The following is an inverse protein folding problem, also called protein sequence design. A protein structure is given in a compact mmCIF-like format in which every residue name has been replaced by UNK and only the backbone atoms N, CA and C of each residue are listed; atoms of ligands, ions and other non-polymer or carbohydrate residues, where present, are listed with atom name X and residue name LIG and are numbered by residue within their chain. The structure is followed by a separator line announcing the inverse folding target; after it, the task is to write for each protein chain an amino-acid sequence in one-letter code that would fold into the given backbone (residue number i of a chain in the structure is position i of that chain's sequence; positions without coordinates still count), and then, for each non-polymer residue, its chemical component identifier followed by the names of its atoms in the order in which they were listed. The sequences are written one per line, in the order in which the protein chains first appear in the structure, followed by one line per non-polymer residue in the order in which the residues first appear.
data_IF_475369676793
#
_entry.id   IF_475369676793
#
_cell.length_a   1.000
_cell.length_b   1.000
_cell.length_c   1.000
_cell.angle_alpha   90.00
_cell.angle_beta   90.00
_cell.angle_gamma   90.00
#
_symmetry.space_group_name_H-M   'P 1'
#
loop_
_entity.id
_entity.type
_entity.pdbx_description
1 polymer ?
#
# COMPACT_ATOMS: atom_id res chain seq x y z
N UNK A 1 -2.79 -72.63 -35.68
CA UNK A 1 -3.82 -71.54 -34.94
C UNK A 1 -3.15 -70.80 -34.05
N UNK A 2 -3.11 -69.32 -33.88
CA UNK A 2 -2.35 -68.82 -33.39
C UNK A 2 -3.37 -68.00 -32.04
N UNK A 3 -3.19 -68.40 -30.90
CA UNK A 3 -4.01 -67.70 -29.59
C UNK A 3 -3.07 -66.09 -29.26
N UNK A 4 -4.01 -65.49 -29.73
CA UNK A 4 -3.60 -63.95 -29.08
C UNK A 4 -3.48 -63.72 -27.61
N UNK A 5 -2.49 -63.20 -27.20
CA UNK A 5 -2.32 -63.02 -25.51
C UNK A 5 -2.45 -61.89 -25.76
N UNK A 6 -3.79 -61.08 -25.36
CA UNK A 6 -3.69 -59.72 -24.70
C UNK A 6 -2.75 -59.04 -23.77
N UNK A 7 -2.42 -58.10 -24.16
CA UNK A 7 -1.81 -56.83 -22.82
C UNK A 7 -2.74 -56.08 -22.47
N UNK A 8 -2.76 -55.97 -21.51
CA UNK A 8 -3.11 -55.48 -20.26
C UNK A 8 -2.38 -53.96 -20.05
N UNK A 9 -2.36 -53.24 -20.54
CA UNK A 9 -1.78 -51.74 -20.35
C UNK A 9 -2.49 -51.33 -19.45
N UNK A 10 -1.65 -51.53 -18.11
CA UNK A 10 -2.31 -50.75 -16.98
C UNK A 10 -1.94 -49.17 -17.09
N UNK A 11 -3.25 -48.60 -17.52
CA UNK A 11 -3.12 -46.97 -17.10
C UNK A 11 -2.78 -46.37 -15.64
N UNK A 12 -2.13 -46.49 -14.92
CA UNK A 12 -1.88 -45.69 -13.68
C UNK A 12 -1.87 -44.07 -13.82
N UNK A 13 -3.37 -43.58 -13.66
CA UNK A 13 -3.77 -42.41 -13.52
C UNK A 13 -3.24 -41.92 -12.09
N UNK A 14 -2.21 -41.19 -12.74
CA UNK A 14 -1.24 -40.17 -11.40
C UNK A 14 -2.61 -39.36 -11.30
N UNK A 15 -3.53 -39.31 -10.28
CA UNK A 15 -4.32 -37.85 -10.16
C UNK A 15 -3.11 -36.77 -9.41
N UNK A 16 -2.47 -35.95 -10.32
CA UNK A 16 -1.59 -35.08 -9.70
C UNK A 16 -3.23 -33.95 -8.83
N UNK A 17 -2.66 -33.66 -7.44
CA UNK A 17 -3.57 -32.73 -6.76
C UNK A 17 -3.27 -31.39 -7.62
N UNK A 18 -4.53 -30.89 -8.23
CA UNK A 18 -4.90 -29.74 -8.62
C UNK A 18 -5.06 -28.89 -7.43
N UNK A 19 -4.07 -28.31 -6.86
CA UNK A 19 -4.03 -27.52 -5.51
C UNK A 19 -3.77 -26.11 -6.30
N UNK A 20 -4.95 -25.74 -6.82
CA UNK A 20 -5.31 -24.12 -7.40
C UNK A 20 -5.67 -23.50 -6.21
N UNK A 21 -4.78 -22.68 -5.05
CA UNK A 21 -5.33 -22.43 -4.65
C UNK A 21 -5.23 -20.45 -4.12
N UNK A 22 -6.18 -20.15 -3.59
CA UNK A 22 -6.10 -18.27 -3.62
C UNK A 22 -7.20 -17.43 -2.26
N UNK A 23 -7.57 -18.66 -1.62
CA UNK A 23 -8.62 -18.65 -0.39
C UNK A 23 -7.80 -18.08 0.66
N UNK A 24 -7.12 -18.66 0.92
CA UNK A 24 -6.18 -17.95 2.13
C UNK A 24 -5.43 -16.95 2.27
N UNK A 25 -5.55 -15.80 1.11
CA UNK A 25 -4.81 -14.68 1.47
C UNK A 25 -6.39 -13.81 2.03
N UNK A 26 -5.89 -13.12 3.05
CA UNK A 26 -7.10 -12.43 3.98
C UNK A 26 -6.05 -11.31 4.05
N UNK A 27 -6.59 -9.66 4.09
CA UNK A 27 -6.50 -8.39 4.60
C UNK A 27 -5.30 -8.42 5.74
N UNK A 28 -3.95 -7.65 5.89
CA UNK A 28 -3.69 -7.27 7.00
C UNK A 28 -3.40 -6.54 7.38
N UNK A 29 -3.05 -5.54 6.71
CA UNK A 29 -3.27 -3.62 6.83
C UNK A 29 -3.84 -3.38 5.80
N UNK A 30 -4.64 -2.33 6.15
CA UNK A 30 -4.81 -0.48 5.33
C UNK A 30 -4.96 0.86 5.82
N UNK A 31 -4.15 1.31 4.58
CA UNK A 31 -4.21 2.81 5.06
C UNK A 31 -4.76 3.59 3.96
N UNK A 32 -4.99 5.13 4.08
CA UNK A 32 -5.22 5.94 3.93
C UNK A 32 -4.98 7.25 3.94
N UNK A 33 -4.26 8.22 3.88
CA UNK A 33 -4.48 9.89 4.05
C UNK A 33 -5.38 10.06 3.99
N UNK A 34 -5.35 11.50 3.97
CA UNK A 34 -6.96 12.12 4.05
C UNK A 34 -7.69 12.61 3.11
N UNK A 35 -7.08 12.73 1.40
CA UNK A 35 -7.60 13.03 0.68
C UNK A 35 -7.58 11.70 -0.47
N UNK A 36 -7.07 10.62 -0.08
CA UNK A 36 -7.01 9.31 -0.55
C UNK A 36 -5.85 8.95 -1.88
N UNK A 37 -5.28 10.20 -2.18
CA UNK A 37 -4.20 10.12 -3.05
C UNK A 37 -3.41 8.87 -2.29
N UNK A 38 -2.87 8.90 -1.56
CA UNK A 38 -1.59 7.85 -1.12
C UNK A 38 -2.72 6.67 -0.30
N UNK A 39 -2.84 5.65 -0.58
CA UNK A 39 -3.07 4.75 -0.43
C UNK A 39 -2.76 2.74 -0.13
N UNK A 40 -3.04 2.35 0.42
CA UNK A 40 -2.64 1.12 0.84
C UNK A 40 -3.47 -0.12 0.99
N UNK A 41 -3.55 -1.23 0.26
CA UNK A 41 -4.32 -2.57 1.22
C UNK A 41 -3.33 -3.75 1.19
N UNK A 42 -2.94 -4.48 2.13
CA UNK A 42 -2.09 -5.86 2.34
C UNK A 42 -2.67 -6.54 2.34
N UNK A 43 -2.46 -7.63 1.67
CA UNK A 43 -2.67 -9.28 2.51
C UNK A 43 -1.45 -10.11 2.33
N UNK A 44 -2.32 -11.01 3.34
CA UNK A 44 -1.32 -12.13 3.85
C UNK A 44 -1.83 -13.37 3.88
N UNK A 45 -1.02 -14.39 3.30
CA UNK A 45 -1.15 -16.15 3.97
C UNK A 45 -0.87 -16.20 4.97
N UNK A 46 -1.64 -15.85 6.40
CA UNK A 46 -1.00 -16.18 7.89
C UNK A 46 -0.39 -17.63 7.91
N UNK A 47 -0.39 -18.59 6.71
CA UNK A 47 0.17 -20.04 7.57
C UNK A 47 0.88 -20.47 5.94
N UNK A 48 1.47 -22.00 6.48
CA UNK A 48 2.61 -22.10 5.46
C UNK A 48 2.14 -22.79 4.35
N UNK A 49 1.08 -21.94 3.53
CA UNK A 49 0.74 -22.47 2.55
C UNK A 49 1.44 -21.79 0.99
N UNK A 50 2.15 -22.68 0.43
CA UNK A 50 2.95 -22.14 -0.72
C UNK A 50 2.23 -22.58 -2.06
N UNK A 51 0.77 -22.52 -2.20
CA UNK A 51 0.48 -22.69 -3.32
C UNK A 51 -0.86 -22.08 -3.81
N UNK A 52 -0.92 -20.86 -2.91
CA UNK A 52 -2.32 -19.99 -3.24
C UNK A 52 -1.72 -18.97 -4.12
N UNK A 53 -1.42 -19.38 -5.51
CA UNK A 53 -1.13 -18.93 -6.68
C UNK A 53 -2.18 -18.35 -7.56
N UNK A 54 -3.33 -18.41 -7.63
CA UNK A 54 -4.76 -18.60 -8.67
C UNK A 54 -5.49 -17.66 -7.99
N UNK A 55 -4.63 -16.64 -8.36
CA UNK A 55 -5.90 -15.04 -8.25
C UNK A 55 -6.02 -14.31 -9.34
N UNK A 56 -5.45 -14.53 -10.35
CA UNK A 56 -5.99 -14.19 -11.85
C UNK A 56 -7.22 -14.13 -12.23
N UNK A 57 -7.96 -13.35 -12.33
CA UNK A 57 -9.21 -13.10 -12.32
C UNK A 57 -10.04 -12.96 -10.94
N UNK A 58 -9.18 -12.83 -9.74
CA UNK A 58 -9.81 -12.32 -8.19
C UNK A 58 -9.52 -10.80 -8.24
N UNK A 59 -11.00 -10.47 -7.37
CA UNK A 59 -11.34 -8.81 -7.10
C UNK A 59 -10.95 -8.81 -6.06
N UNK A 60 -10.59 -7.50 -5.57
CA UNK A 60 -10.64 -6.67 -4.27
C UNK A 60 -11.21 -5.48 -4.84
N UNK A 61 -12.14 -5.32 -3.38
CA UNK A 61 -13.74 -4.47 -3.91
C UNK A 61 -13.65 -3.24 -2.49
N UNK A 62 -13.81 -1.99 -2.51
CA UNK A 62 -14.13 -1.77 -1.71
C UNK A 62 -15.88 -1.55 -1.99
N UNK A 63 -16.59 -1.69 -0.86
CA UNK A 63 -17.87 -1.45 -1.13
C UNK A 63 -18.41 -0.50 -0.95
N UNK A 64 -17.60 1.24 -0.29
CA UNK A 64 -18.06 2.44 0.10
C UNK A 64 -17.76 3.28 -0.85
N UNK A 65 -16.44 2.71 -2.02
CA UNK A 65 -16.40 3.82 -3.58
C UNK A 65 -16.99 2.83 -4.53
N UNK A 66 -17.07 1.55 -4.30
CA UNK A 66 -17.59 0.78 -5.81
C UNK A 66 -16.37 0.53 -6.46
N UNK A 67 -15.15 1.16 -6.03
CA UNK A 67 -13.98 0.81 -6.53
C UNK A 67 -13.66 -0.97 -6.80
N UNK A 68 -13.05 -1.33 -7.80
CA UNK A 68 -12.67 -3.09 -7.53
C UNK A 68 -11.38 -2.90 -8.46
N UNK A 69 -10.41 -3.80 -8.00
CA UNK A 69 -9.28 -4.10 -8.52
C UNK A 69 -9.46 -5.27 -9.02
N UNK A 70 -8.85 -5.88 -10.44
CA UNK A 70 -9.03 -7.48 -10.69
C UNK A 70 -7.69 -7.78 -11.35
N UNK A 71 -7.03 -9.27 -10.22
CA UNK A 71 -5.99 -9.59 -10.61
C UNK A 71 -5.49 -9.83 -12.01
N UNK A 72 -4.77 -9.28 -12.98
CA UNK A 72 -4.40 -9.47 -14.35
C UNK A 72 -3.64 -10.99 -14.53
N UNK A 73 -3.10 -11.69 -13.90
CA UNK A 73 -2.26 -12.74 -13.59
C UNK A 73 -2.54 -13.64 -12.42
N UNK A 74 -2.68 -14.75 -12.68
CA UNK A 74 -1.96 -15.40 -11.16
C UNK A 74 -0.76 -15.41 -11.00
N UNK A 75 0.24 -15.62 -9.65
CA UNK A 75 1.60 -15.57 -9.11
C UNK A 75 2.23 -16.52 -9.29
N UNK A 76 3.40 -16.46 -9.49
CA UNK A 76 4.87 -17.38 -9.51
C UNK A 76 5.21 -16.96 -8.34
N UNK A 77 5.72 -18.48 -8.00
CA UNK A 77 6.47 -18.82 -6.52
C UNK A 77 5.77 -19.24 -5.21
N UNK A 78 6.15 -19.19 -4.43
CA UNK A 78 5.78 -19.86 -3.09
C UNK A 78 5.29 -18.61 -2.45
N UNK A 79 4.17 -18.81 -2.23
CA UNK A 79 3.07 -17.91 -1.56
C UNK A 79 2.91 -18.02 0.56
N UNK A 80 3.86 -19.28 0.86
CA UNK A 80 3.52 -19.56 2.33
C UNK A 80 4.29 -18.30 3.22
N UNK A 81 3.40 -17.98 3.75
CA UNK A 81 4.05 -16.14 4.85
C UNK A 81 4.12 -14.95 4.24
N UNK A 82 3.55 -15.25 2.63
CA UNK A 82 3.88 -13.67 1.66
C UNK A 82 2.79 -12.96 1.96
N UNK A 83 2.82 -11.84 1.64
CA UNK A 83 2.61 -10.36 1.76
C UNK A 83 1.90 -9.99 0.23
N UNK A 84 0.84 -9.32 -0.61
CA UNK A 84 0.86 -8.79 -1.30
C UNK A 84 0.34 -7.17 -1.26
N UNK A 85 1.48 -6.12 -1.51
CA UNK A 85 1.42 -4.98 -1.65
C UNK A 85 0.52 -4.57 -2.51
N UNK A 86 -1.08 -3.46 -2.16
CA UNK A 86 -1.24 -3.34 -3.76
C UNK A 86 -1.78 -1.32 -3.23
N UNK A 87 -1.06 -0.54 -4.08
CA UNK A 87 -1.06 0.46 -3.29
C UNK A 87 -1.23 2.00 -4.52
N UNK A 88 -1.47 2.96 -4.39
CA UNK A 88 -1.87 4.20 -5.17
C UNK A 88 0.01 4.50 -5.78
N UNK A 89 -0.42 4.91 -7.29
CA UNK A 89 1.09 5.76 -7.93
C UNK A 89 1.58 6.58 -6.46
N UNK A 90 0.92 7.64 -5.50
CA UNK A 90 1.53 8.51 -4.95
C UNK A 90 2.27 8.15 -3.52
N UNK A 91 1.87 6.69 -3.68
CA UNK A 91 2.36 5.61 -2.40
C UNK A 91 3.69 5.29 -2.89
N UNK A 92 3.85 4.87 -4.15
CA UNK A 92 5.11 4.41 -4.45
C UNK A 92 5.92 5.30 -4.97
N UNK A 93 5.61 6.29 -4.75
CA UNK A 93 6.79 8.27 -5.00
C UNK A 93 7.03 7.97 -3.78
N UNK A 94 6.87 7.66 -2.77
CA UNK A 94 7.38 8.19 -1.42
C UNK A 94 8.40 7.36 -1.01
N UNK A 95 9.50 8.22 -0.56
CA UNK A 95 10.70 7.20 -0.37
C UNK A 95 10.67 6.48 0.96
N UNK A 96 11.61 5.45 0.44
CA UNK A 96 11.43 4.23 1.70
C UNK A 96 10.02 3.36 1.40
N UNK A 97 8.75 3.79 0.50
CA UNK A 97 8.24 2.72 0.04
C UNK A 97 8.32 1.56 -0.40
N UNK A 98 7.84 0.72 0.09
CA UNK A 98 8.16 -0.78 -0.86
C UNK A 98 7.42 -0.89 -2.06
N UNK A 99 7.87 -0.72 -3.06
CA UNK A 99 7.46 -1.28 -4.25
C UNK A 99 6.18 -1.84 -4.28
N UNK A 100 4.89 -1.45 -5.02
CA UNK A 100 3.42 -1.97 -4.58
C UNK A 100 3.81 -3.64 -5.65
N UNK A 101 3.18 -4.65 -5.23
CA UNK A 101 2.75 -5.67 -6.65
C UNK A 101 1.74 -5.48 -7.81
N UNK A 102 0.83 -4.64 -6.77
CA UNK A 102 0.00 -3.74 -7.92
C UNK A 102 -0.24 -2.75 -7.78
N UNK A 103 -0.26 -1.80 -8.97
CA UNK A 103 -1.12 -0.19 -8.75
C UNK A 103 -2.55 -0.43 -8.62
N UNK A 104 -3.55 0.57 -7.58
CA UNK A 104 -4.94 1.32 -7.82
C UNK A 104 -4.86 2.11 -7.53
N UNK A 105 -5.98 2.77 -7.98
CA UNK A 105 -6.46 4.08 -8.32
C UNK A 105 -6.18 4.92 -7.17
N UNK A 106 -5.97 6.27 -7.09
CA UNK A 106 -6.36 7.21 -5.80
C UNK A 106 -7.88 7.30 -5.39
N UNK A 107 -8.07 7.38 -4.43
CA UNK A 107 -9.55 7.06 -3.74
C UNK A 107 -10.20 5.83 -3.84
N UNK A 108 -9.59 4.68 -4.25
CA UNK A 108 -10.02 2.93 -4.04
C UNK A 108 -10.74 3.26 -2.56
N UNK A 109 -9.95 3.07 -1.38
CA UNK A 109 -10.31 3.35 -0.05
C UNK A 109 -11.76 4.24 0.20
N UNK A 110 -12.30 4.19 0.99
CA UNK A 110 -12.71 5.41 2.06
C UNK A 110 -12.44 5.67 3.13
N UNK A 111 -11.27 6.39 3.43
CA UNK A 111 -10.80 6.69 4.98
C UNK A 111 -11.46 7.07 6.00
N UNK A 112 -13.13 7.55 6.15
CA UNK A 112 -13.73 7.46 7.32
C UNK A 112 -14.63 5.92 7.42
N UNK A 113 -13.95 4.80 6.62
CA UNK A 113 -14.50 3.64 6.93
C UNK A 113 -15.62 3.12 5.61
N UNK A 114 -15.31 1.44 5.61
CA UNK A 114 -14.99 0.66 4.21
C UNK A 114 -15.33 -0.57 5.13
N UNK A 115 -16.15 -1.12 3.96
CA UNK A 115 -16.00 -2.98 4.00
C UNK A 115 -14.82 -2.98 2.43
N UNK A 116 -14.18 -4.18 2.66
CA UNK A 116 -13.20 -4.12 1.63
C UNK A 116 -13.77 -6.26 1.23
N UNK A 117 -13.83 -6.74 0.26
CA UNK A 117 -13.87 -7.99 -0.33
C UNK A 117 -12.79 -8.19 -1.16
N UNK A 118 -12.19 -9.15 -0.97
CA UNK A 118 -11.37 -10.03 -1.57
C UNK A 118 -12.36 -11.22 -2.39
N UNK A 119 -12.68 -10.91 -3.23
CA UNK A 119 -13.51 -11.93 -4.20
C UNK A 119 -14.92 -12.55 -3.21
N UNK A 120 -14.55 -14.04 -3.07
CA UNK A 120 -15.85 -14.21 -1.96
C UNK A 120 -15.24 -14.97 -1.20
N UNK A 121 -13.66 -14.47 -0.36
CA UNK A 121 -13.17 -15.64 0.38
C UNK A 121 -12.79 -14.73 1.41
N UNK A 122 -12.24 -13.48 1.45
CA UNK A 122 -12.10 -12.45 2.83
C UNK A 122 -13.18 -11.05 2.14
N UNK A 123 -13.56 -10.75 3.89
CA UNK A 123 -14.44 -9.33 3.54
C UNK A 123 -14.00 -8.72 4.72
N UNK A 124 -13.64 -7.65 5.01
CA UNK A 124 -13.34 -6.79 6.10
C UNK A 124 -13.87 -5.70 6.49
N UNK A 125 -14.66 -5.25 7.18
CA UNK A 125 -15.24 -4.03 7.86
C UNK A 125 -14.53 -3.51 8.71
N UNK A 126 -13.87 -1.58 8.29
CA UNK A 126 -13.73 -1.14 9.48
C UNK A 126 -14.39 0.04 9.36
N UNK A 127 -13.84 1.20 10.86
CA UNK A 127 -14.16 2.83 10.68
C UNK A 127 -13.24 3.62 10.52
N UNK A 128 -13.48 4.64 10.38
CA UNK A 128 -12.26 5.98 10.25
C UNK A 128 -11.07 5.14 10.35
N UNK A 129 -10.09 4.99 9.40
CA UNK A 129 -8.76 5.12 9.47
C UNK A 129 -7.60 6.32 10.08
N UNK A 130 -6.41 5.67 10.65
CA UNK A 130 -6.15 7.35 11.07
C UNK A 130 -5.70 7.95 10.34
N UNK A 131 -5.77 9.06 10.14
CA UNK A 131 -5.08 10.44 9.70
C UNK A 131 -4.28 11.59 10.30
N UNK A 132 -3.36 10.70 10.43
CA UNK A 132 -1.74 11.24 11.22
C UNK A 132 -0.56 10.99 9.74
N UNK A 133 -0.80 10.40 8.90
CA UNK A 133 -0.18 10.36 7.80
C UNK A 133 1.49 9.54 8.10
N UNK A 134 0.88 8.65 9.16
CA UNK A 134 2.28 7.27 9.64
C UNK A 134 1.68 6.11 10.32
N UNK A 135 0.44 6.63 10.69
CA UNK A 135 -0.12 5.36 11.04
C UNK A 135 -1.32 4.16 10.11
N UNK A 136 -1.32 3.25 10.19
CA UNK A 136 -2.33 2.58 9.42
C UNK A 136 -2.99 1.71 10.77
N UNK A 137 -4.25 0.88 9.84
CA UNK A 137 -4.80 -0.18 10.51
C UNK A 137 -4.48 -1.61 10.23
N UNK A 138 -4.08 -2.40 11.40
CA UNK A 138 -3.92 -3.79 10.69
C UNK A 138 -5.78 -4.18 11.38
N UNK A 139 -5.50 -5.35 10.63
CA UNK A 139 -6.79 -6.50 10.80
C UNK A 139 -6.92 -6.52 11.92
N UNK A 140 -6.68 -6.92 12.72
CA UNK A 140 -6.79 -7.15 14.38
C UNK A 140 -7.66 -5.71 15.30
N UNK A 141 -7.27 -4.49 14.36
CA UNK A 141 -8.27 -3.20 14.94
C UNK A 141 -7.61 -2.51 15.61
N UNK A 142 -6.23 -2.75 15.73
CA UNK A 142 -4.80 -2.20 16.21
C UNK A 142 -4.16 -0.80 14.91
N UNK A 143 -3.74 0.23 15.59
CA UNK A 143 -3.49 1.00 14.81
C UNK A 143 -1.81 1.21 15.03
N UNK A 144 -1.03 1.24 14.08
CA UNK A 144 0.42 0.89 13.96
C UNK A 144 1.43 1.98 13.18
N UNK A 145 2.50 1.93 13.09
CA UNK A 145 3.18 2.54 11.80
C UNK A 145 3.27 1.46 10.59
N UNK A 146 2.91 2.09 9.81
CA UNK A 146 2.65 2.16 8.48
C UNK A 146 3.91 1.16 7.33
N UNK A 147 3.40 0.49 7.98
CA UNK A 147 5.26 -0.69 7.42
C UNK A 147 4.79 -1.84 6.57
N UNK A 148 4.13 -1.83 5.48
CA UNK A 148 3.45 -2.82 4.35
C UNK A 148 4.49 -3.60 4.31
N UNK A 149 4.17 -4.48 3.61
CA UNK A 149 4.98 -5.65 3.00
C UNK A 149 4.67 -6.25 1.54
N UNK A 150 5.39 -5.98 0.84
CA UNK A 150 5.59 -6.44 -0.36
C UNK A 150 6.07 -7.89 -0.81
N UNK A 151 5.34 -8.49 -1.97
CA UNK A 151 5.71 -10.26 -2.24
C UNK A 151 7.22 -10.59 -2.60
N UNK A 152 8.30 -9.69 -2.75
CA UNK A 152 9.40 -10.26 -2.23
C UNK A 152 10.12 -10.06 -0.79
N UNK A 153 9.06 -9.51 -0.22
CA UNK A 153 9.47 -9.45 1.28
C UNK A 153 10.29 -8.11 1.73
N UNK A 154 9.45 -7.00 1.31
CA UNK A 154 11.06 -5.78 1.07
C UNK A 154 9.23 -5.10 2.15
N UNK A 155 10.06 -4.76 3.50
CA UNK A 155 8.86 -3.49 4.25
C UNK A 155 9.41 -2.18 4.49
N UNK A 156 8.49 -1.29 4.93
CA UNK A 156 8.94 -0.18 5.31
C UNK A 156 7.86 0.99 5.30
N UNK A 157 8.24 1.90 6.34
CA UNK A 157 7.25 3.00 6.86
C UNK A 157 7.67 3.86 5.76
N UNK A 158 6.20 4.50 5.48
CA UNK A 158 5.79 5.30 4.68
C UNK A 158 5.33 7.00 5.11
N UNK A 159 6.38 7.93 5.20
CA UNK A 159 6.10 9.08 5.57
C UNK A 159 4.99 9.49 4.17
N UNK A 160 3.92 9.38 4.59
CA UNK A 160 2.78 9.87 3.99
C UNK A 160 2.33 11.58 4.45
N UNK A 161 2.52 11.91 5.05
CA UNK A 161 2.42 13.47 5.73
C UNK A 161 2.29 13.85 3.94
N UNK A 162 2.04 14.76 3.34
CA UNK A 162 2.27 16.04 2.73
C UNK A 162 3.24 16.51 3.26
N UNK A 163 4.47 16.72 1.68
CA UNK A 163 5.06 17.19 1.53
C UNK A 163 4.99 18.68 2.56
N UNK A 164 5.06 19.17 3.93
CA UNK A 164 3.93 19.87 3.80
C UNK A 164 4.86 21.38 3.74
N UNK A 165 3.95 22.32 2.63
CA UNK A 165 4.42 23.42 1.93
C UNK A 165 5.34 24.67 3.49
N UNK A 166 6.36 24.35 3.06
CA UNK A 166 7.32 25.66 4.54
C UNK A 166 7.55 24.58 5.87
N UNK A 167 7.55 22.72 6.07
CA UNK A 167 7.93 22.22 6.68
C UNK A 167 9.48 21.84 6.17
N UNK A 168 10.16 22.46 6.95
CA UNK A 168 11.88 22.52 6.00
C UNK A 168 12.66 21.16 6.37
N UNK A 169 12.06 20.91 7.80
CA UNK A 169 12.68 19.68 8.52
C UNK A 169 12.12 18.84 8.53
N UNK A 170 11.23 18.36 8.13
CA UNK A 170 9.96 17.00 7.75
C UNK A 170 9.58 16.35 8.45
N UNK A 171 9.63 17.30 9.64
CA UNK A 171 8.34 16.43 11.11
C UNK A 171 7.38 16.87 10.94
N UNK A 172 6.76 16.75 9.89
CA UNK A 172 5.23 16.96 10.06
C UNK A 172 3.89 18.07 10.41
N UNK A 173 4.95 18.71 10.91
CA UNK A 173 4.49 20.57 11.10
C UNK A 173 5.55 21.59 10.62
N UNK A 174 4.63 22.50 10.54
CA UNK A 174 5.29 23.70 10.04
C UNK A 174 4.93 24.67 11.35
N UNK A 175 6.34 24.65 11.76
CA UNK A 175 6.50 25.66 13.17
C UNK A 175 7.65 26.18 13.70
N UNK A 176 8.48 26.54 14.78
CA UNK A 176 9.36 27.73 15.04
C UNK A 176 10.76 26.76 14.26
N UNK A 177 10.42 25.75 14.58
CA UNK A 177 11.94 25.10 13.77
C UNK A 177 12.05 25.43 12.00
N UNK A 178 10.84 25.61 11.69
CA UNK A 178 11.43 25.09 10.04
C UNK A 178 11.39 27.17 10.06
N UNK A 179 10.55 27.80 11.01
CA UNK A 179 10.75 29.09 10.90
C UNK A 179 12.79 29.79 10.96
N UNK A 180 12.86 29.31 12.21
CA UNK A 180 14.46 28.88 12.68
C UNK A 180 15.25 28.31 11.35
N UNK A 181 14.93 27.42 10.31
CA UNK A 181 15.78 26.76 9.52
C UNK A 181 15.31 28.16 7.73
N UNK A 182 14.36 28.99 7.65
CA UNK A 182 14.62 29.81 6.64
C UNK A 182 15.03 30.91 6.91
N UNK A 183 15.08 31.59 8.36
CA UNK A 183 16.01 32.67 8.83
C UNK A 183 17.41 32.67 8.96
N UNK A 184 17.76 31.24 9.15
CA UNK A 184 19.10 30.57 9.15
C UNK A 184 19.28 30.63 7.44
N UNK A 185 18.79 30.51 6.32
CA UNK A 185 18.98 30.50 5.24
C UNK A 185 18.66 31.46 4.07
N UNK A 186 18.48 33.13 5.19
CA UNK A 186 18.04 34.13 4.22
C UNK A 186 18.63 35.07 3.59
N UNK A 187 18.10 35.48 2.26
CA UNK A 187 18.53 35.94 0.81
C UNK A 187 19.83 35.10 0.52
N UNK A 188 20.05 33.50 1.20
CA UNK A 188 20.57 32.71 -0.01
C UNK A 188 19.34 31.63 -1.21
N UNK A 189 20.24 31.24 -1.65
CA UNK A 189 19.37 30.54 -3.44
C UNK A 189 19.18 28.54 -2.35
N UNK A 190 18.98 28.60 -1.32
CA UNK A 190 18.43 27.11 -0.51
C UNK A 190 16.75 26.96 -1.36
N UNK A 191 16.99 25.56 -1.80
CA UNK A 191 16.23 25.02 -2.31
C UNK A 191 15.27 25.31 -1.58
N UNK A 192 15.32 24.83 -0.08
CA UNK A 192 14.69 24.02 0.55
C UNK A 192 13.74 25.32 1.21
N UNK A 193 14.60 26.65 1.58
CA UNK A 193 14.17 27.49 1.91
C UNK A 193 13.30 29.04 0.62
N UNK A 194 13.11 28.34 -0.14
CA UNK A 194 13.23 29.25 -1.30
C UNK A 194 11.49 28.77 -1.89
N UNK A 195 10.77 28.70 -0.89
CA UNK A 195 9.34 28.16 -1.18
C UNK A 195 8.55 28.99 -2.45
N UNK A 196 8.59 30.15 -3.08
CA UNK A 196 7.85 30.43 -3.74
C UNK A 196 8.95 30.17 -5.39
N UNK A 197 9.81 29.31 -5.32
CA UNK A 197 11.39 29.46 -6.63
C UNK A 197 11.67 30.69 -7.04
N UNK A 198 11.31 31.77 -6.77
CA UNK A 198 11.72 32.92 -7.15
C UNK A 198 13.42 33.44 -7.47
N UNK A 199 14.39 32.50 -6.40
CA UNK A 199 15.69 32.38 -6.54
C UNK A 199 16.33 33.10 -5.33
N UNK A 200 15.64 33.56 -4.65
CA UNK A 200 16.11 33.75 -2.87
C UNK A 200 15.06 33.87 -1.89
N UNK A 201 15.77 33.51 -1.07
CA UNK A 201 14.86 33.17 0.19
C UNK A 201 14.56 34.56 1.03
N UNK A 202 12.82 35.04 0.83
CA UNK A 202 12.49 36.21 1.17
C UNK A 202 11.74 36.90 2.36
N UNK A 203 11.00 37.80 2.34
CA UNK A 203 10.04 37.94 3.09
C UNK A 203 8.64 37.39 2.29
N UNK A 204 8.68 36.94 0.85
CA UNK A 204 7.99 36.50 0.37
C UNK A 204 7.56 34.80 0.53
N UNK A 205 8.48 34.16 0.88
CA UNK A 205 8.64 33.31 1.36
C UNK A 205 8.37 32.88 2.73
N UNK A 206 8.92 33.89 4.14
CA UNK A 206 7.94 34.19 4.61
C UNK A 206 6.81 33.99 4.92
N UNK A 207 6.39 34.36 4.25
CA UNK A 207 4.73 35.03 3.98
C UNK A 207 3.99 33.58 3.64
N UNK A 208 4.50 32.88 2.76
CA UNK A 208 3.83 31.72 2.24
C UNK A 208 4.42 30.20 3.46
N UNK A 209 5.57 30.43 3.91
CA UNK A 209 5.22 29.60 5.46
C UNK A 209 4.41 30.23 6.66
N UNK A 210 4.34 31.51 6.47
CA UNK A 210 3.43 31.32 7.79
C UNK A 210 1.79 31.23 7.23
N UNK A 211 1.62 31.29 5.96
CA UNK A 211 0.42 31.11 5.93
C UNK A 211 -0.04 29.29 6.04
N UNK A 212 1.07 28.55 5.97
CA UNK A 212 0.89 27.19 6.32
C UNK A 212 1.18 26.80 7.98
N UNK A 213 1.23 27.92 8.66
CA UNK A 213 1.36 27.69 10.06
C UNK A 213 1.14 26.35 10.63
N UNK A 214 1.52 25.47 11.24
CA UNK A 214 0.65 24.27 11.95
C UNK A 214 1.23 23.12 11.50
N UNK A 215 0.15 21.84 12.38
CA UNK A 215 0.16 20.84 11.80
C UNK A 215 0.09 20.54 10.39
N UNK A 216 0.86 19.66 9.39
CA UNK A 216 0.22 18.41 8.55
C UNK A 216 -0.78 17.70 9.25
#
# INVERSE_FOLDING_TARGET
MPRLFTAIVAMGAFASSAAAGSHLWEFSEVYSNADGSIQFIELHVPVNAGGETFVGGKSITSLSTGNSFTFPNNLNGNTAFKYLLLATPDFAALPGAPAPDFTIPAGFLNANGDTLKYHVYDTWTFGALPNDCIQSLDRDGSTGMNTPTNFPGVSGMVDACPACFGDLDGSGEVDGADLGQMLGAWGTKDATADLNQDGTVDGADLGLMLSAWGPC
#
